data_IF_449721506647
#
_entry.id   IF_449721506647
#
_cell.length_a   1.000
_cell.length_b   1.000
_cell.length_c   1.000
_cell.angle_alpha   90.00
_cell.angle_beta   90.00
_cell.angle_gamma   90.00
#
_symmetry.space_group_name_H-M   'P 1'
#
loop_
_entity.id
_entity.type
_entity.pdbx_description
1 polymer ?
#
# COMPACT_ATOMS: atom_id res chain seq x y z
N UNK A 1 -11.49 -9.42 -5.92
CA UNK A 1 -9.96 -9.57 -5.27
C UNK A 1 -9.61 -10.54 -5.44
N UNK A 2 -8.17 -11.06 -5.94
CA UNK A 2 -7.66 -12.55 -5.58
C UNK A 2 -7.28 -12.24 -4.24
N UNK A 3 -7.50 -13.36 -3.43
CA UNK A 3 -7.38 -13.42 -2.47
C UNK A 3 -5.96 -13.74 -2.58
N UNK A 4 -4.61 -13.49 -1.93
CA UNK A 4 -3.89 -13.53 -1.85
C UNK A 4 -3.28 -14.87 -0.96
N UNK A 5 -3.05 -15.97 -1.92
CA UNK A 5 -2.66 -17.14 -1.17
C UNK A 5 -1.31 -17.52 -0.57
N UNK A 6 -1.06 -16.82 0.59
CA UNK A 6 0.15 -17.08 1.27
C UNK A 6 0.37 -18.71 1.63
N UNK A 7 1.79 -18.80 0.82
CA UNK A 7 1.84 -20.36 0.92
C UNK A 7 2.53 -20.94 2.75
N UNK A 8 2.66 -21.76 2.93
CA UNK A 8 3.05 -22.13 4.84
C UNK A 8 4.69 -22.04 4.61
N UNK A 9 5.42 -22.04 3.46
CA UNK A 9 6.78 -21.75 3.39
C UNK A 9 7.00 -20.28 3.22
N UNK A 10 6.04 -19.28 3.06
CA UNK A 10 6.26 -18.32 3.34
C UNK A 10 5.84 -17.87 4.94
N UNK A 11 4.84 -18.16 5.26
CA UNK A 11 4.81 -18.26 6.72
C UNK A 11 5.96 -18.85 8.05
N UNK A 12 6.36 -19.88 7.56
CA UNK A 12 7.73 -19.98 7.88
C UNK A 12 8.41 -19.10 7.78
N UNK A 13 9.05 -18.83 7.18
CA UNK A 13 10.34 -17.69 6.71
C UNK A 13 9.63 -16.30 7.69
N UNK A 14 9.07 -15.65 7.37
CA UNK A 14 8.10 -14.71 8.51
C UNK A 14 8.11 -14.72 9.89
N UNK A 15 7.39 -15.72 9.83
CA UNK A 15 7.79 -16.33 11.50
C UNK A 15 9.23 -16.21 12.40
N UNK A 16 10.46 -16.92 11.89
CA UNK A 16 11.80 -16.95 11.55
C UNK A 16 12.36 -16.03 11.87
N UNK A 17 11.81 -15.08 10.75
CA UNK A 17 12.26 -13.11 10.97
C UNK A 17 11.16 -12.26 12.06
N UNK A 18 10.76 -13.17 12.82
CA UNK A 18 9.95 -12.51 13.96
C UNK A 18 8.56 -11.57 13.50
N UNK A 19 8.41 -12.01 11.95
CA UNK A 19 7.41 -10.89 11.67
C UNK A 19 5.74 -12.04 11.33
N UNK A 20 4.64 -11.29 11.59
CA UNK A 20 3.22 -11.80 11.53
C UNK A 20 2.69 -12.26 10.27
N UNK A 21 1.63 -13.44 10.30
CA UNK A 21 1.10 -13.32 8.84
C UNK A 21 0.56 -11.82 8.40
N UNK A 22 -0.26 -11.06 9.73
CA UNK A 22 -1.10 -9.59 9.41
C UNK A 22 0.45 -8.92 8.54
N UNK A 23 1.63 -8.78 9.04
CA UNK A 23 2.29 -7.44 8.56
C UNK A 23 2.81 -8.70 7.40
N UNK A 24 2.91 -9.79 6.67
CA UNK A 24 3.22 -10.27 5.27
C UNK A 24 2.49 -9.96 4.69
N UNK A 25 0.62 -10.16 5.28
CA UNK A 25 0.47 -9.94 4.13
C UNK A 25 -0.14 -8.25 3.76
N UNK A 26 0.60 -7.10 4.98
CA UNK A 26 0.25 -6.15 4.58
C UNK A 26 1.50 -5.43 3.65
N UNK A 27 2.70 -6.50 4.14
CA UNK A 27 3.83 -5.92 3.01
C UNK A 27 3.60 -6.05 1.63
N UNK A 28 2.81 -7.69 1.87
CA UNK A 28 2.81 -8.13 -0.18
C UNK A 28 1.73 -7.77 -1.07
N UNK A 29 0.62 -6.96 0.01
CA UNK A 29 -1.00 -6.09 -0.23
C UNK A 29 -0.48 -4.81 -0.74
N UNK A 30 0.18 -4.23 -0.24
CA UNK A 30 0.74 -2.66 0.06
C UNK A 30 -0.61 -2.45 0.84
N UNK A 31 -1.33 -3.05 1.49
CA UNK A 31 -2.34 -2.77 2.34
C UNK A 31 -2.35 -2.21 3.21
N UNK A 32 -1.14 -1.43 3.71
CA UNK A 32 -1.23 -0.19 4.22
C UNK A 32 -1.88 0.87 4.02
N UNK A 33 -3.11 1.25 4.87
CA UNK A 33 -3.96 2.47 4.51
C UNK A 33 -3.07 3.59 4.70
N UNK A 34 -3.16 4.36 3.44
CA UNK A 34 -1.91 5.36 2.77
C UNK A 34 -3.23 6.31 4.06
N UNK A 35 -1.77 6.99 4.56
CA UNK A 35 -2.26 7.97 5.70
C UNK A 35 -2.77 9.07 5.25
N UNK A 36 -4.01 9.45 6.08
CA UNK A 36 -5.27 10.29 5.22
C UNK A 36 -4.43 11.67 4.84
N UNK A 37 -3.20 12.26 5.81
CA UNK A 37 -2.42 13.24 5.08
C UNK A 37 -1.93 13.04 3.86
N UNK A 38 -1.37 12.12 3.73
CA UNK A 38 -0.94 12.45 2.44
C UNK A 38 -1.83 12.02 1.40
N UNK A 39 -3.04 11.02 1.34
CA UNK A 39 -3.73 11.50 0.40
C UNK A 39 -4.47 13.31 0.44
N UNK A 40 -4.68 13.41 1.07
CA UNK A 40 -4.82 15.55 1.00
C UNK A 40 -3.87 15.86 0.12
N UNK A 41 -2.51 15.47 0.50
CA UNK A 41 -1.39 15.53 -0.55
C UNK A 41 -1.49 15.76 -1.84
N UNK A 42 -1.73 14.47 -2.24
CA UNK A 42 -2.31 13.75 -3.44
C UNK A 42 -3.11 14.57 -4.20
N UNK A 43 -4.50 14.93 -3.40
CA UNK A 43 -5.32 15.50 -3.94
C UNK A 43 -5.24 16.94 -4.03
N UNK A 44 -4.83 17.57 -3.34
CA UNK A 44 -4.30 19.10 -4.20
C UNK A 44 -3.00 18.78 -4.84
N UNK A 45 -2.70 17.62 -4.88
CA UNK A 45 -1.12 17.98 -6.56
C UNK A 45 -1.99 17.73 -7.61
N UNK A 46 -2.89 16.66 -7.53
CA UNK A 46 -4.13 16.38 -8.57
C UNK A 46 -4.46 17.94 -8.92
N UNK A 47 -5.18 18.33 -8.14
CA UNK A 47 -5.85 19.45 -8.04
C UNK A 47 -5.36 20.68 -9.21
N UNK A 48 -3.80 20.85 -8.43
CA UNK A 48 -2.50 21.69 -8.79
C UNK A 48 -2.24 21.61 -10.38
N UNK A 49 -2.01 20.00 -10.67
CA UNK A 49 -1.66 19.66 -11.56
C UNK A 49 -2.89 20.05 -13.08
N UNK A 50 -4.03 19.44 -12.99
CA UNK A 50 -4.99 19.85 -13.08
C UNK A 50 -4.86 21.62 -14.14
N UNK A 51 -5.11 22.29 -13.09
CA UNK A 51 -4.98 23.97 -13.56
C UNK A 51 -3.74 23.75 -14.56
N UNK A 52 -2.66 23.38 -14.20
CA UNK A 52 -1.30 23.91 -15.50
C UNK A 52 -1.86 22.93 -16.57
N UNK A 53 -2.21 22.29 -16.53
CA UNK A 53 -2.60 21.30 -17.88
C UNK A 53 -3.70 21.91 -18.79
N UNK A 54 -4.79 22.86 -18.15
CA UNK A 54 -5.63 23.49 -19.14
C UNK A 54 -5.03 25.26 -19.49
N UNK A 55 -4.41 25.81 -19.11
CA UNK A 55 -3.71 26.82 -19.57
C UNK A 55 -2.17 26.29 -20.17
N UNK A 56 -2.13 25.41 -21.04
CA UNK A 56 -1.24 24.48 -22.25
C UNK A 56 -1.63 24.66 -23.66
#
# INVERSE_FOLDING_TARGET
MEQLEISEKMLAMAEASGMSKDELVNLLTGAEDVPQELLEIFERIADSTAEVVQEG
#
